data_IF_337366756123
#
_entry.id   IF_337366756123
#
_cell.length_a   1.000
_cell.length_b   1.000
_cell.length_c   1.000
_cell.angle_alpha   90.00
_cell.angle_beta   90.00
_cell.angle_gamma   90.00
#
_symmetry.space_group_name_H-M   'P 1'
#
loop_
_entity.id
_entity.type
_entity.pdbx_description
1 polymer ?
#
# COMPACT_ATOMS: atom_id res chain seq x y z
N UNK A 1 -13.25 19.66 1.58
CA UNK A 1 -14.06 19.99 0.54
C UNK A 1 -15.45 18.93 0.39
N UNK A 2 -16.18 19.79 0.44
CA UNK A 2 -17.98 18.76 0.66
C UNK A 2 -18.11 17.56 -0.95
N UNK A 3 -19.09 16.30 -0.66
CA UNK A 3 -19.30 15.55 -1.73
C UNK A 3 -19.70 15.91 -2.25
N UNK A 4 -20.21 17.28 -2.78
CA UNK A 4 -20.83 17.40 -4.18
C UNK A 4 -19.90 17.92 -5.20
N UNK A 5 -18.89 18.68 -4.51
CA UNK A 5 -17.95 19.64 -5.16
C UNK A 5 -16.94 18.13 -5.83
N UNK A 6 -16.80 16.79 -5.28
CA UNK A 6 -16.12 16.04 -5.28
C UNK A 6 -16.44 15.17 -6.70
N UNK A 7 -18.01 14.87 -6.83
CA UNK A 7 -18.82 14.41 -7.82
C UNK A 7 -18.62 15.38 -8.90
N UNK A 8 -18.77 16.39 -8.64
CA UNK A 8 -18.56 17.27 -9.87
C UNK A 8 -17.41 17.45 -10.97
N UNK A 9 -16.19 17.22 -9.75
CA UNK A 9 -14.64 16.93 -10.15
C UNK A 9 -14.30 15.43 -11.39
N UNK A 10 -15.80 14.65 -10.74
CA UNK A 10 -15.40 13.26 -11.51
C UNK A 10 -14.43 12.81 -10.42
N UNK A 11 -13.98 13.03 -9.09
CA UNK A 11 -12.51 12.35 -8.01
C UNK A 11 -13.64 10.89 -8.06
N UNK A 12 -14.36 10.69 -7.72
CA UNK A 12 -14.73 9.38 -7.24
C UNK A 12 -14.27 8.08 -8.85
N UNK A 13 -14.40 8.66 -9.73
CA UNK A 13 -13.90 8.10 -11.08
C UNK A 13 -12.16 8.05 -10.85
N UNK A 14 -11.70 9.14 -10.44
CA UNK A 14 -10.13 8.48 -10.52
C UNK A 14 -9.97 7.90 -8.62
N UNK A 15 -10.54 8.00 -8.31
CA UNK A 15 -10.56 6.76 -7.00
C UNK A 15 -10.65 5.59 -7.67
N UNK A 16 -11.46 5.26 -8.80
CA UNK A 16 -11.70 3.91 -9.08
C UNK A 16 -10.84 3.18 -9.44
N UNK A 17 -9.75 4.70 -11.10
CA UNK A 17 -8.59 4.26 -11.65
C UNK A 17 -7.62 3.78 -10.92
N UNK A 18 -7.13 4.33 -9.90
CA UNK A 18 -6.25 4.01 -8.94
C UNK A 18 -6.17 2.74 -7.87
N UNK A 19 -7.52 2.49 -7.79
CA UNK A 19 -7.77 1.30 -7.22
C UNK A 19 -7.59 0.43 -8.32
N UNK A 20 -8.11 0.45 -9.46
CA UNK A 20 -7.98 -0.55 -10.64
C UNK A 20 -6.30 -0.84 -10.79
N UNK A 21 -5.26 -0.44 -10.31
CA UNK A 21 -3.72 -0.51 -10.49
C UNK A 21 -3.19 -1.12 -9.38
N UNK A 22 -3.67 -1.04 -7.99
CA UNK A 22 -3.62 -1.84 -6.46
C UNK A 22 -3.21 -3.52 -7.02
N UNK A 23 -2.43 -3.81 -6.11
CA UNK A 23 -2.41 -5.41 -6.10
C UNK A 23 -2.64 -6.30 -4.66
N UNK A 24 -2.90 -5.59 -4.01
CA UNK A 24 -3.46 -5.82 -2.40
C UNK A 24 -4.84 -5.58 -2.34
N UNK A 25 -5.75 -6.21 -1.50
CA UNK A 25 -6.85 -5.42 -1.54
C UNK A 25 -6.97 -4.09 -0.23
N UNK A 26 -5.98 -3.95 0.69
CA UNK A 26 -5.96 -3.07 1.55
C UNK A 26 -5.24 -2.12 1.09
N UNK A 27 -4.74 -2.07 -0.05
CA UNK A 27 -4.60 -1.37 -1.13
C UNK A 27 -5.47 -0.10 -2.00
N UNK A 28 -6.04 -1.13 -2.69
CA UNK A 28 -7.54 -1.16 -2.76
C UNK A 28 -8.50 -0.27 -2.09
N UNK A 29 -8.43 -0.07 -1.29
CA UNK A 29 -9.67 -0.08 -0.33
C UNK A 29 -8.70 1.65 0.34
N UNK A 30 -7.91 1.78 0.34
CA UNK A 30 -6.95 3.12 0.61
C UNK A 30 -7.21 3.96 -0.78
N UNK A 31 -6.50 3.27 -2.01
CA UNK A 31 -7.32 3.95 -3.27
C UNK A 31 -8.72 4.46 -3.03
N UNK A 32 -9.79 3.74 -2.85
CA UNK A 32 -10.72 4.34 -2.96
C UNK A 32 -11.34 4.68 -1.23
N UNK A 33 -10.55 5.27 -0.59
CA UNK A 33 -10.95 6.03 0.36
C UNK A 33 -10.08 7.23 0.59
N UNK A 34 -9.44 7.55 -0.48
CA UNK A 34 -8.14 8.83 -1.19
C UNK A 34 -9.64 9.96 -0.60
N UNK A 35 -9.00 11.28 0.38
CA UNK A 35 -9.75 12.34 0.27
C UNK A 35 -8.49 13.39 0.14
N UNK A 36 -8.93 14.44 -0.86
CA UNK A 36 -8.45 15.77 -0.93
C UNK A 36 -7.50 16.45 0.26
N UNK A 37 -5.90 16.89 0.20
CA UNK A 37 -5.77 17.03 1.38
C UNK A 37 -4.98 19.00 1.20
N UNK A 38 -5.14 19.41 2.02
CA UNK A 38 -5.22 20.81 2.17
C UNK A 38 -3.56 21.00 3.00
N UNK A 39 -3.50 20.51 4.09
CA UNK A 39 -2.07 20.21 4.16
C UNK A 39 -1.04 20.63 3.35
N UNK A 40 0.42 21.62 3.11
CA UNK A 40 1.25 21.68 2.46
C UNK A 40 2.16 20.47 2.32
N UNK A 41 2.58 20.30 3.37
CA UNK A 41 3.87 19.28 3.94
C UNK A 41 3.41 17.86 3.81
N UNK A 42 2.32 17.58 3.63
CA UNK A 42 1.75 16.21 3.69
C UNK A 42 1.34 16.03 1.87
N UNK A 43 1.45 17.11 1.43
CA UNK A 43 1.12 16.86 0.04
C UNK A 43 2.24 16.79 -0.87
N UNK A 44 3.67 17.62 -0.16
CA UNK A 44 5.07 17.22 -0.90
C UNK A 44 5.40 16.36 -0.52
N UNK A 45 5.15 15.75 0.54
CA UNK A 45 5.85 14.50 1.49
C UNK A 45 4.97 13.10 0.39
N UNK A 46 3.32 13.39 -0.11
CA UNK A 46 3.12 12.13 -0.68
C UNK A 46 3.51 12.33 -2.36
N UNK A 47 3.48 13.60 -2.87
CA UNK A 47 4.07 13.83 -4.56
C UNK A 47 5.84 13.31 -4.24
N UNK A 48 6.89 13.46 -3.52
CA UNK A 48 7.55 12.70 -3.38
C UNK A 48 7.92 11.53 -3.09
N UNK A 49 6.77 10.65 -2.44
CA UNK A 49 6.92 9.04 -2.47
C UNK A 49 5.88 8.86 -3.78
N UNK A 50 5.41 9.41 -4.45
CA UNK A 50 4.96 8.55 -5.21
C UNK A 50 6.40 8.84 -6.59
N UNK A 51 6.35 10.03 -6.77
CA UNK A 51 7.68 10.80 -7.61
C UNK A 51 8.56 9.45 -7.62
N UNK A 52 8.89 9.09 -6.01
CA UNK A 52 10.33 8.04 -5.97
C UNK A 52 9.79 6.59 -6.64
N UNK A 53 8.65 5.79 -6.04
CA UNK A 53 8.11 5.01 -6.49
C UNK A 53 7.51 4.85 -7.79
N UNK A 54 7.54 5.64 -9.12
CA UNK A 54 7.69 5.92 -10.15
C UNK A 54 9.00 5.41 -10.49
N UNK A 55 9.88 5.97 -9.97
CA UNK A 55 11.35 6.25 -10.27
C UNK A 55 11.52 4.26 -10.06
N UNK A 56 11.33 4.04 -8.93
CA UNK A 56 11.45 2.48 -8.45
C UNK A 56 11.05 1.55 -9.43
N UNK A 57 9.53 1.96 -9.96
CA UNK A 57 9.49 0.75 -10.78
C UNK A 57 9.80 1.39 -12.25
N UNK A 58 10.59 2.11 -12.87
CA UNK A 58 11.25 2.69 -14.00
C UNK A 58 12.39 2.21 -14.34
N UNK A 59 13.52 1.46 -13.04
CA UNK A 59 14.24 1.11 -13.03
C UNK A 59 14.47 -0.51 -12.60
N UNK A 60 13.48 -0.83 -11.71
CA UNK A 60 12.94 -2.52 -11.69
C UNK A 60 10.83 -2.80 -11.93
N UNK A 61 10.77 -3.06 -13.11
CA UNK A 61 10.05 -2.95 -13.64
C UNK A 61 8.89 -4.45 -13.18
N UNK A 62 9.39 -5.81 -12.36
CA UNK A 62 9.10 -6.37 -11.72
C UNK A 62 8.93 -6.09 -9.98
N UNK A 63 9.04 -5.04 -9.85
CA UNK A 63 9.11 -4.64 -8.21
C UNK A 63 7.28 -4.56 -8.15
N UNK A 64 7.52 -5.48 -7.22
CA UNK A 64 5.78 -5.52 -6.68
C UNK A 64 6.10 -5.97 -4.90
N UNK A 65 4.87 -5.73 -4.32
CA UNK A 65 4.64 -6.14 -3.18
C UNK A 65 3.43 -7.81 -3.02
N UNK A 66 3.25 -8.31 -4.19
CA UNK A 66 2.34 -8.78 -4.33
C UNK A 66 2.81 -10.29 -3.29
N UNK A 67 1.97 -11.13 -2.83
CA UNK A 67 1.42 -12.33 -2.28
C UNK A 67 1.48 -11.83 -0.42
N UNK A 68 1.55 -10.45 -0.30
CA UNK A 68 1.00 -10.44 0.97
C UNK A 68 -0.63 -10.31 1.14
N UNK A 69 -0.90 -10.88 2.28
CA UNK A 69 -2.50 -10.67 2.63
C UNK A 69 -2.72 -10.52 3.52
N UNK A 70 -3.66 -9.66 3.61
CA UNK A 70 -4.31 -8.67 5.08
C UNK A 70 -4.54 -10.18 6.09
N UNK A 71 -3.36 -9.65 7.15
CA UNK A 71 -3.09 -10.17 8.48
C UNK A 71 -3.71 -9.57 9.44
N UNK A 72 -4.08 -8.29 9.79
CA UNK A 72 -4.81 -7.80 10.76
C UNK A 72 -6.08 -8.24 11.06
N UNK A 73 -6.81 -8.72 10.79
CA UNK A 73 -8.12 -9.77 11.32
C UNK A 73 -7.22 -11.18 12.55
N UNK A 74 -6.61 -12.07 11.49
CA UNK A 74 -5.57 -12.74 12.64
C UNK A 74 -4.93 -12.68 13.30
N UNK A 75 -4.30 -11.41 13.30
CA UNK A 75 -3.69 -10.56 14.73
C UNK A 75 -4.29 -10.23 15.58
N UNK A 76 -5.61 -9.49 15.48
CA UNK A 76 -6.25 -9.05 16.29
C UNK A 76 -7.19 -10.30 16.94
N UNK A 77 -7.29 -11.18 16.40
CA UNK A 77 -8.14 -12.29 16.93
C UNK A 77 -6.92 -12.77 18.30
N UNK A 78 -5.43 -13.11 17.38
CA UNK A 78 -4.34 -13.52 18.28
C UNK A 78 -4.46 -13.10 19.50
N UNK A 79 -4.32 -11.67 19.56
CA UNK A 79 -4.05 -10.46 20.76
C UNK A 79 -5.16 -10.88 21.70
N UNK A 80 -6.36 -11.11 21.21
CA UNK A 80 -8.04 -11.16 22.27
C UNK A 80 -7.68 -12.77 22.49
N UNK A 81 -6.84 -13.59 22.70
CA UNK A 81 -6.40 -14.46 23.16
C UNK A 81 -7.27 -15.94 22.27
N UNK A 82 -7.94 -15.47 21.04
CA UNK A 82 -8.00 -16.80 20.41
C UNK A 82 -6.99 -17.54 19.62
N UNK A 83 -7.13 -18.92 19.58
CA UNK A 83 -5.86 -20.03 19.01
C UNK A 83 -6.10 -19.80 17.45
N UNK A 84 -5.27 -19.10 16.75
CA UNK A 84 -5.06 -19.15 15.34
C UNK A 84 -4.62 -21.12 14.50
N UNK A 85 -5.25 -20.98 13.81
CA UNK A 85 -5.13 -22.61 12.41
C UNK A 85 -4.04 -22.18 12.52
N UNK A 86 -3.80 -23.50 11.50
CA UNK A 86 -2.27 -23.96 10.70
C UNK A 86 -2.49 -22.43 9.63
N UNK A 87 -3.68 -22.55 8.97
CA UNK A 87 -4.36 -21.99 7.75
C UNK A 87 -3.47 -20.20 8.19
N UNK A 88 -3.96 -19.91 9.36
CA UNK A 88 -3.95 -18.45 10.00
C UNK A 88 -2.83 -18.61 10.28
N UNK A 89 -1.88 -19.15 10.56
CA UNK A 89 0.10 -18.89 10.82
C UNK A 89 0.50 -19.20 9.31
N UNK A 90 0.12 -20.01 8.42
CA UNK A 90 0.28 -20.10 7.05
C UNK A 90 0.15 -18.68 6.19
N UNK A 91 -0.59 -18.28 6.50
CA UNK A 91 -0.99 -16.80 5.81
C UNK A 91 -0.31 -15.65 6.34
N UNK A 92 0.11 -16.03 7.96
CA UNK A 92 0.89 -14.78 8.44
C UNK A 92 2.45 -14.83 8.01
N UNK A 93 3.12 -16.69 7.96
CA UNK A 93 4.37 -16.43 7.11
C UNK A 93 4.54 -16.20 6.00
N UNK A 94 3.60 -16.10 5.27
CA UNK A 94 3.12 -15.87 3.92
C UNK A 94 3.49 -14.33 3.67
N UNK A 95 2.73 -13.74 4.23
CA UNK A 95 2.90 -12.42 4.61
C UNK A 95 4.34 -11.54 5.23
N UNK A 96 4.86 -12.38 6.50
CA UNK A 96 6.42 -11.91 6.82
C UNK A 96 6.78 -12.22 5.78
N UNK A 97 7.40 -13.43 5.11
CA UNK A 97 8.69 -13.45 4.32
C UNK A 97 8.11 -12.37 2.92
N UNK A 98 6.84 -11.70 2.37
CA UNK A 98 7.02 -11.29 1.60
C UNK A 98 7.82 -9.69 1.88
N UNK A 99 7.58 -9.30 3.11
CA UNK A 99 7.63 -8.15 4.11
C UNK A 99 9.18 -8.11 4.25
N UNK A 100 9.73 -9.07 4.37
CA UNK A 100 11.13 -9.50 4.62
C UNK A 100 12.30 -9.13 3.24
N UNK A 101 11.59 -9.34 2.67
CA UNK A 101 11.80 -9.92 0.83
C UNK A 101 11.58 -8.12 -0.11
N UNK A 102 10.71 -7.80 0.85
CA UNK A 102 10.44 -5.94 0.22
C UNK A 102 11.51 -5.35 0.85
N UNK A 103 11.55 -5.62 2.23
CA UNK A 103 12.64 -4.78 2.78
C UNK A 103 14.22 -5.07 2.45
N UNK A 104 14.97 -6.27 1.88
CA UNK A 104 15.52 -6.35 1.50
C UNK A 104 16.23 -5.39 0.47
N UNK A 105 14.71 -5.94 -0.74
CA UNK A 105 14.84 -4.79 -1.95
C UNK A 105 14.89 -3.98 -1.58
N UNK A 106 14.25 -3.14 -0.85
CA UNK A 106 14.61 -1.59 -0.94
C UNK A 106 15.98 -1.03 -0.02
N UNK A 107 16.45 -1.99 1.21
CA UNK A 107 17.44 -1.18 1.49
C UNK A 107 18.53 -1.52 0.34
N UNK A 108 19.16 -2.65 -0.56
CA UNK A 108 20.15 -2.65 -1.87
C UNK A 108 19.29 -1.29 -2.49
N UNK A 109 18.48 -0.86 -2.63
CA UNK A 109 18.31 0.35 -3.75
C UNK A 109 18.32 1.45 -3.18
N UNK A 110 18.65 2.08 -1.76
CA UNK A 110 18.94 3.21 -1.13
C UNK A 110 20.30 3.04 -1.19
N UNK A 111 21.16 1.56 -1.41
CA UNK A 111 22.47 1.55 -1.67
C UNK A 111 22.78 2.60 -2.97
N UNK A 112 22.05 2.34 -3.81
CA UNK A 112 22.49 2.50 -5.26
C UNK A 112 21.72 3.57 -6.27
N UNK A 113 20.81 4.22 -5.34
CA UNK A 113 20.27 5.62 -5.68
C UNK A 113 20.11 6.56 -4.39
N UNK A 114 21.06 7.70 -4.32
CA UNK A 114 20.82 8.38 -3.14
C UNK A 114 19.86 9.53 -3.33
N UNK A 115 19.30 9.86 -2.01
CA UNK A 115 18.11 10.46 -1.93
C UNK A 115 18.29 11.85 -2.38
#
# INVERSE_FOLDING_TARGET
MDEKSLEMIEFPKVRGMIAAHTSFSTSRDLALSLQPLVDRDAIALLLRQSAEARHLLSIRPGFSIAGVIDVRTMTHLASAGRVLTTADLANIQTTLAATRNLRTALSKLTEEVPS
#
